data_IF_712117898924
#
_entry.id   IF_712117898924
#
_cell.length_a   1.000
_cell.length_b   1.000
_cell.length_c   1.000
_cell.angle_alpha   90.00
_cell.angle_beta   90.00
_cell.angle_gamma   90.00
#
_symmetry.space_group_name_H-M   'P 1'
#
loop_
_entity.id
_entity.type
_entity.pdbx_description
1 polymer ?
#
# COMPACT_ATOMS: atom_id res chain seq x y z
N UNK A 1 36.02 -47.29 -17.03
CA UNK A 1 34.85 -46.35 -17.42
C UNK A 1 33.78 -46.30 -16.67
N UNK A 2 33.08 -45.70 -15.42
CA UNK A 2 31.98 -46.35 -14.78
C UNK A 2 31.20 -44.83 -15.12
N UNK A 3 30.16 -45.42 -15.85
CA UNK A 3 28.58 -44.66 -16.16
C UNK A 3 28.19 -44.22 -14.74
N UNK A 4 28.00 -43.14 -14.46
CA UNK A 4 27.35 -42.39 -13.36
C UNK A 4 25.81 -42.65 -13.45
N UNK A 5 25.57 -43.68 -13.04
CA UNK A 5 23.87 -43.73 -12.54
C UNK A 5 23.09 -42.08 -12.74
N UNK A 6 22.22 -41.89 -13.73
CA UNK A 6 21.71 -40.66 -13.85
C UNK A 6 20.72 -41.10 -12.68
N UNK A 7 20.79 -39.51 -11.38
CA UNK A 7 20.29 -39.61 -10.28
C UNK A 7 18.94 -39.13 -11.06
N UNK A 8 17.41 -40.02 -10.44
CA UNK A 8 16.13 -39.27 -10.60
C UNK A 8 15.80 -37.97 -10.50
N UNK A 9 16.37 -37.22 -8.91
CA UNK A 9 16.42 -35.54 -8.84
C UNK A 9 17.39 -34.90 -10.16
N UNK A 10 18.32 -35.13 -10.53
CA UNK A 10 18.56 -34.43 -11.52
C UNK A 10 18.33 -33.60 -11.95
N UNK A 11 16.87 -34.00 -12.64
CA UNK A 11 16.16 -33.23 -13.60
C UNK A 11 15.51 -32.08 -13.02
N UNK A 12 15.65 -32.05 -11.61
CA UNK A 12 14.60 -30.80 -10.51
C UNK A 12 15.74 -29.80 -10.34
N UNK A 13 16.71 -29.38 -11.53
CA UNK A 13 17.53 -28.22 -11.24
C UNK A 13 17.62 -26.97 -11.96
N UNK A 14 17.68 -25.97 -11.64
CA UNK A 14 17.10 -25.05 -12.34
C UNK A 14 16.32 -24.93 -13.00
N UNK A 15 15.22 -25.14 -12.53
CA UNK A 15 13.48 -25.13 -12.78
C UNK A 15 12.94 -23.82 -12.70
N UNK A 16 13.36 -22.70 -11.44
CA UNK A 16 12.74 -21.49 -10.82
C UNK A 16 13.87 -20.87 -10.62
N UNK A 17 14.02 -19.26 -10.47
CA UNK A 17 14.43 -18.57 -9.80
C UNK A 17 14.26 -18.20 -8.52
N UNK A 18 15.43 -17.71 -7.47
CA UNK A 18 14.87 -17.66 -6.02
C UNK A 18 15.81 -16.18 -6.18
N UNK A 19 15.01 -15.84 -5.21
CA UNK A 19 15.65 -14.60 -4.77
C UNK A 19 16.41 -14.57 -3.55
N UNK A 20 17.68 -14.53 -3.14
CA UNK A 20 18.74 -15.10 -1.80
C UNK A 20 19.41 -13.42 -1.98
N UNK A 21 19.36 -13.29 -0.41
CA UNK A 21 19.91 -11.95 0.23
C UNK A 21 21.22 -12.43 0.42
N UNK A 22 22.31 -12.20 0.33
CA UNK A 22 23.52 -12.17 1.74
C UNK A 22 23.69 -10.83 2.27
N UNK A 23 24.64 -11.36 3.49
CA UNK A 23 24.84 -10.13 4.39
C UNK A 23 26.78 -10.45 4.79
N UNK A 24 26.96 -9.57 4.86
CA UNK A 24 28.69 -9.04 4.64
C UNK A 24 29.09 -8.50 5.49
N UNK A 25 29.90 -8.30 6.50
CA UNK A 25 30.53 -7.44 7.26
C UNK A 25 31.11 -6.13 6.04
N UNK A 26 31.08 -4.87 5.97
CA UNK A 26 31.75 -4.09 4.93
C UNK A 26 33.26 -3.56 6.04
N UNK A 27 34.32 -4.20 6.04
CA UNK A 27 35.34 -3.59 6.33
C UNK A 27 36.11 -2.22 6.01
N UNK A 28 36.04 -0.75 6.43
CA UNK A 28 36.63 0.28 5.84
C UNK A 28 37.84 -0.32 5.21
N UNK A 29 37.92 0.78 4.16
CA UNK A 29 39.60 0.47 3.68
C UNK A 29 40.20 1.15 3.25
N UNK A 30 41.52 2.21 3.98
CA UNK A 30 42.77 3.31 3.82
C UNK A 30 41.99 4.53 4.87
N UNK A 31 41.36 5.67 3.97
CA UNK A 31 40.98 6.93 5.06
C UNK A 31 39.17 6.78 4.96
N UNK A 32 38.54 5.52 4.08
CA UNK A 32 37.36 5.53 4.57
C UNK A 32 36.69 6.24 5.40
N UNK A 33 37.41 5.34 6.60
CA UNK A 33 36.53 5.59 8.04
C UNK A 33 36.75 6.93 8.54
N UNK A 34 38.05 7.72 8.29
CA UNK A 34 38.20 8.54 8.93
C UNK A 34 37.18 9.90 7.74
N UNK A 35 37.40 9.57 6.74
CA UNK A 35 35.84 10.47 6.03
C UNK A 35 34.63 10.41 6.24
N UNK A 36 34.09 8.93 6.57
CA UNK A 36 32.78 9.36 6.66
C UNK A 36 32.52 9.76 8.58
N UNK A 37 33.51 9.36 9.17
CA UNK A 37 33.54 9.98 10.65
C UNK A 37 33.70 11.75 10.57
N UNK A 38 34.13 12.05 9.91
CA UNK A 38 34.48 13.38 9.57
C UNK A 38 33.56 14.51 8.76
N UNK A 39 32.92 13.76 8.25
CA UNK A 39 31.51 14.25 7.25
C UNK A 39 29.88 14.23 8.03
N UNK A 40 30.52 13.52 9.40
CA UNK A 40 29.84 12.60 10.22
C UNK A 40 28.39 11.99 9.44
N UNK A 41 28.81 11.21 8.48
CA UNK A 41 27.96 10.38 7.73
C UNK A 41 26.57 9.45 8.45
N UNK A 42 27.03 8.70 9.44
CA UNK A 42 26.43 8.27 10.59
C UNK A 42 25.60 8.94 11.53
N UNK A 43 25.62 9.90 12.06
CA UNK A 43 24.76 10.88 12.60
C UNK A 43 23.95 11.38 11.30
N UNK A 44 24.34 11.97 10.47
CA UNK A 44 22.93 12.54 9.14
C UNK A 44 21.97 10.96 9.05
N UNK A 45 22.91 10.25 8.68
CA UNK A 45 21.92 8.50 8.69
C UNK A 45 20.36 8.47 9.31
N UNK A 46 21.35 8.52 10.89
CA UNK A 46 20.47 8.18 12.40
C UNK A 46 19.49 9.42 11.99
N UNK A 47 19.76 10.43 12.21
CA UNK A 47 18.73 11.91 12.05
C UNK A 47 17.76 11.64 11.22
N UNK A 48 17.87 11.07 9.73
CA UNK A 48 16.72 10.72 8.94
C UNK A 48 16.49 9.83 9.35
N UNK A 49 16.94 8.60 9.42
CA UNK A 49 16.07 6.97 10.06
C UNK A 49 15.15 6.99 10.92
N UNK A 50 15.46 8.53 12.24
CA UNK A 50 14.53 9.09 13.43
C UNK A 50 13.38 9.57 12.57
N UNK A 51 13.73 10.66 12.14
CA UNK A 51 12.69 11.52 11.18
C UNK A 51 11.79 10.27 10.22
N UNK A 52 12.36 9.99 9.80
CA UNK A 52 11.51 8.69 9.12
C UNK A 52 10.49 7.57 9.85
N UNK A 53 11.07 7.29 11.15
CA UNK A 53 10.16 6.16 12.04
C UNK A 53 8.97 7.11 12.87
N UNK A 54 9.28 8.37 12.92
CA UNK A 54 8.26 9.53 13.48
C UNK A 54 7.64 10.23 11.83
N UNK A 55 7.75 10.42 11.34
CA UNK A 55 7.07 10.72 9.52
C UNK A 55 5.99 9.48 9.35
N UNK A 56 6.28 8.22 9.79
CA UNK A 56 5.38 7.55 9.18
C UNK A 56 3.81 7.54 9.65
N UNK A 57 3.54 8.27 11.22
CA UNK A 57 2.42 8.30 11.40
C UNK A 57 1.35 8.88 10.96
N UNK A 58 2.33 10.24 10.35
CA UNK A 58 2.00 11.32 9.85
C UNK A 58 1.12 11.19 8.56
N UNK A 59 2.37 10.54 7.96
CA UNK A 59 1.58 9.68 6.83
C UNK A 59 0.18 8.81 6.88
N UNK A 60 0.34 8.13 7.75
CA UNK A 60 -0.51 6.86 7.41
C UNK A 60 -1.72 7.57 8.40
N UNK A 61 -1.85 9.10 9.44
CA UNK A 61 -2.68 9.44 9.49
C UNK A 61 -3.31 10.58 8.85
N UNK A 62 -2.50 11.05 7.63
CA UNK A 62 -3.18 11.98 6.20
C UNK A 62 -3.74 10.61 5.23
N UNK A 63 -3.01 9.23 4.96
CA UNK A 63 -3.90 8.31 4.15
C UNK A 63 -5.40 7.98 4.66
N UNK A 64 -5.39 7.50 5.95
CA UNK A 64 -6.38 7.69 6.91
C UNK A 64 -7.75 8.69 6.62
N UNK A 65 -7.16 9.97 7.18
CA UNK A 65 -8.25 11.18 6.70
C UNK A 65 -8.51 11.34 4.93
N UNK A 66 -7.77 10.68 4.15
CA UNK A 66 -7.89 10.92 2.72
C UNK A 66 -9.25 9.45 2.47
N UNK A 67 -8.88 8.36 2.60
CA UNK A 67 -9.63 7.45 2.67
C UNK A 67 -11.14 7.50 3.40
N UNK A 68 -11.24 8.04 4.73
CA UNK A 68 -12.40 8.42 4.98
C UNK A 68 -12.97 9.65 4.35
N UNK A 69 -12.23 10.82 3.73
CA UNK A 69 -12.98 11.25 2.80
C UNK A 69 -13.19 10.75 1.56
N UNK A 70 -12.73 9.75 0.93
CA UNK A 70 -13.02 9.58 -0.11
C UNK A 70 -14.64 8.45 -0.25
N UNK A 71 -14.73 7.57 1.05
CA UNK A 71 -15.54 6.66 1.70
C UNK A 71 -17.02 7.32 2.25
N UNK A 72 -16.96 8.52 2.26
CA UNK A 72 -18.31 9.01 2.84
C UNK A 72 -19.51 8.96 2.19
N UNK A 73 -20.45 8.55 2.88
CA UNK A 73 -22.07 8.02 2.82
C UNK A 73 -22.34 8.77 1.02
N UNK A 74 -22.01 9.91 0.46
CA UNK A 74 -22.72 10.69 -0.56
C UNK A 74 -21.81 9.79 -1.05
N UNK A 75 -20.74 9.73 -1.09
CA UNK A 75 -19.69 9.00 -2.29
C UNK A 75 -20.19 7.98 -2.63
N UNK A 76 -20.43 7.23 -1.76
CA UNK A 76 -20.69 5.71 -1.63
C UNK A 76 -22.05 4.96 -2.16
N UNK A 77 -22.86 5.89 -1.89
CA UNK A 77 -24.65 5.50 -2.04
C UNK A 77 -24.80 4.92 -3.62
N UNK A 78 -24.16 5.60 -4.40
CA UNK A 78 -24.50 5.00 -5.66
C UNK A 78 -23.77 3.72 -6.37
N UNK A 79 -23.23 2.81 -5.20
CA UNK A 79 -22.16 2.09 -5.37
C UNK A 79 -23.59 0.75 -4.84
N UNK A 80 -23.25 -0.03 -6.01
CA UNK A 80 -23.90 -1.34 -6.19
C UNK A 80 -23.93 -2.44 -5.35
N UNK A 81 -23.66 -2.22 -3.61
CA UNK A 81 -23.19 -3.14 -3.05
C UNK A 81 -24.07 -4.57 -2.92
N UNK A 82 -25.61 -4.16 -2.43
CA UNK A 82 -26.71 -5.04 -2.56
C UNK A 82 -26.78 -6.35 -3.87
N UNK A 83 -26.58 -5.65 -5.07
CA UNK A 83 -26.50 -6.53 -5.97
C UNK A 83 -25.02 -7.17 -6.44
N UNK A 84 -24.17 -6.85 -5.81
CA UNK A 84 -22.60 -7.19 -5.31
C UNK A 84 -22.91 -8.58 -4.42
N UNK A 85 -23.57 -8.25 -3.20
CA UNK A 85 -23.90 -9.01 -2.55
C UNK A 85 -24.52 -10.45 -2.56
N UNK A 86 -25.76 -10.07 -3.52
CA UNK A 86 -26.45 -10.63 -3.83
C UNK A 86 -25.69 -11.95 -5.11
N UNK A 87 -24.93 -11.35 -5.76
CA UNK A 87 -24.58 -11.80 -6.91
C UNK A 87 -23.71 -13.08 -6.41
N UNK A 88 -22.43 -12.17 -5.37
CA UNK A 88 -21.74 -13.34 -4.98
C UNK A 88 -22.00 -14.54 -3.90
N UNK A 89 -23.47 -14.11 -3.14
CA UNK A 89 -24.22 -15.30 -2.64
C UNK A 89 -24.54 -16.26 -3.31
N UNK A 90 -25.05 -15.77 -4.20
CA UNK A 90 -25.48 -16.85 -5.37
C UNK A 90 -24.21 -17.94 -6.02
N UNK A 91 -23.20 -17.26 -6.06
CA UNK A 91 -21.95 -17.64 -6.49
C UNK A 91 -21.35 -18.78 -5.88
N UNK A 92 -21.60 -18.89 -4.83
CA UNK A 92 -21.00 -19.06 -3.77
C UNK A 92 -21.75 -20.18 -3.43
N UNK A 93 -23.31 -20.28 -2.90
CA UNK A 93 -24.31 -21.66 -3.21
C UNK A 93 -24.08 -22.20 -4.72
N UNK A 94 -23.95 -21.62 -5.79
CA UNK A 94 -23.61 -22.56 -6.99
C UNK A 94 -22.26 -23.36 -6.69
N UNK A 95 -20.95 -22.82 -6.25
CA UNK A 95 -19.92 -23.36 -5.62
C UNK A 95 -19.83 -24.65 -4.72
N UNK A 96 -20.14 -24.61 -3.64
CA UNK A 96 -20.66 -25.35 -2.82
C UNK A 96 -21.50 -26.63 -3.14
N UNK A 97 -22.43 -26.36 -4.14
CA UNK A 97 -23.29 -27.61 -5.04
C UNK A 97 -22.22 -28.60 -5.79
N UNK A 98 -21.58 -27.57 -6.77
CA UNK A 98 -20.51 -28.04 -7.38
C UNK A 98 -19.20 -28.72 -7.35
N UNK A 99 -19.33 -28.31 -5.96
CA UNK A 99 -18.05 -29.48 -5.29
C UNK A 99 -18.37 -30.45 -4.56
N UNK A 100 -19.61 -30.44 -4.35
CA UNK A 100 -20.16 -31.52 -3.18
C UNK A 100 -20.11 -32.82 -4.93
N UNK A 101 -21.05 -32.19 -5.80
CA UNK A 101 -20.95 -33.24 -7.15
C UNK A 101 -19.61 -33.75 -7.34
N UNK A 102 -18.46 -32.82 -7.57
CA UNK A 102 -17.43 -33.22 -7.92
C UNK A 102 -16.45 -33.79 -7.05
N UNK A 103 -16.56 -34.17 -5.19
CA UNK A 103 -16.17 -35.38 -4.85
C UNK A 103 -17.06 -36.23 -4.91
N UNK A 104 -18.82 -36.21 -5.18
CA UNK A 104 -19.23 -37.94 -5.42
C UNK A 104 -18.13 -38.39 -6.65
N UNK A 105 -18.53 -37.35 -8.12
CA UNK A 105 -17.86 -37.78 -9.16
C UNK A 105 -16.44 -38.44 -8.89
N UNK A 106 -15.24 -38.00 -8.28
CA UNK A 106 -14.26 -38.15 -7.58
C UNK A 106 -14.36 -39.98 -7.34
N UNK A 107 -15.30 -40.16 -6.46
CA UNK A 107 -15.74 -41.45 -5.49
C UNK A 107 -15.75 -42.16 -6.60
N UNK A 108 -16.97 -42.05 -7.39
CA UNK A 108 -17.30 -43.07 -8.42
C UNK A 108 -16.16 -43.33 -9.80
N UNK A 109 -15.01 -42.73 -9.62
CA UNK A 109 -14.12 -42.98 -10.75
C UNK A 109 -14.78 -42.28 -12.03
N UNK A 110 -15.26 -41.34 -12.11
CA UNK A 110 -15.71 -40.85 -13.66
C UNK A 110 -15.24 -39.61 -14.02
N UNK A 111 -14.05 -39.97 -14.48
CA UNK A 111 -13.40 -38.59 -15.27
C UNK A 111 -13.71 -37.78 -16.22
N UNK A 112 -15.01 -38.82 -17.17
CA UNK A 112 -15.65 -37.13 -18.41
C UNK A 112 -16.11 -36.48 -16.78
N UNK A 113 -17.12 -36.80 -16.05
CA UNK A 113 -17.38 -35.91 -14.96
C UNK A 113 -16.62 -35.08 -14.41
N UNK A 114 -16.02 -35.75 -14.24
CA UNK A 114 -14.71 -34.94 -13.15
C UNK A 114 -14.13 -33.52 -13.73
N UNK A 115 -13.43 -33.64 -15.21
CA UNK A 115 -13.28 -32.85 -15.76
C UNK A 115 -14.24 -31.68 -16.26
N UNK A 116 -15.36 -32.16 -16.08
CA UNK A 116 -16.46 -31.29 -16.61
C UNK A 116 -16.89 -30.62 -15.83
N UNK A 117 -16.64 -30.85 -14.73
CA UNK A 117 -17.01 -30.49 -13.27
C UNK A 117 -16.08 -29.46 -12.99
N UNK A 118 -14.86 -29.38 -12.73
CA UNK A 118 -13.85 -28.67 -12.35
C UNK A 118 -13.76 -27.49 -13.49
N UNK A 119 -13.92 -27.87 -15.13
CA UNK A 119 -14.06 -26.41 -15.73
C UNK A 119 -15.36 -25.68 -15.80
N UNK A 120 -16.46 -26.42 -15.21
CA UNK A 120 -17.58 -24.85 -14.49
C UNK A 120 -16.79 -24.72 -13.01
N UNK A 121 -16.20 -24.81 -12.32
CA UNK A 121 -16.07 -24.55 -11.32
C UNK A 121 -14.84 -23.38 -11.56
N UNK A 122 -13.77 -23.87 -12.31
CA UNK A 122 -12.99 -22.54 -12.98
C UNK A 122 -14.01 -21.80 -13.52
N UNK A 123 -14.69 -22.25 -14.50
CA UNK A 123 -15.50 -20.65 -14.99
C UNK A 123 -16.23 -19.77 -13.86
N UNK A 124 -16.99 -20.61 -13.11
CA UNK A 124 -18.17 -19.54 -11.71
C UNK A 124 -16.55 -19.06 -11.14
N UNK A 125 -15.62 -19.57 -10.84
CA UNK A 125 -14.59 -18.84 -10.15
C UNK A 125 -13.59 -17.73 -10.88
N UNK A 126 -13.68 -17.50 -11.95
CA UNK A 126 -13.24 -16.68 -13.25
C UNK A 126 -14.64 -15.22 -13.41
N UNK A 127 -15.71 -16.01 -13.28
CA UNK A 127 -16.93 -14.86 -13.17
C UNK A 127 -16.89 -14.15 -11.76
N UNK A 128 -16.68 -14.75 -10.71
CA UNK A 128 -16.66 -14.10 -9.31
C UNK A 128 -15.28 -13.16 -9.44
N UNK A 129 -13.91 -13.57 -9.94
CA UNK A 129 -13.10 -12.39 -9.71
C UNK A 129 -12.97 -11.33 -10.74
N UNK A 130 -13.78 -11.65 -11.93
CA UNK A 130 -14.13 -10.27 -13.10
C UNK A 130 -15.50 -9.39 -11.93
N UNK A 131 -16.36 -10.03 -11.61
CA UNK A 131 -17.12 -9.24 -10.58
C UNK A 131 -16.14 -7.93 -9.87
N UNK A 132 -15.76 -9.40 -8.46
CA UNK A 132 -15.04 -8.46 -8.09
C UNK A 132 -14.09 -7.08 -8.55
N UNK A 133 -13.48 -7.85 -9.49
CA UNK A 133 -12.22 -6.12 -9.88
C UNK A 133 -13.32 -5.70 -10.76
N UNK A 134 -14.55 -5.23 -11.30
CA UNK A 134 -15.05 -4.47 -11.64
C UNK A 134 -15.64 -3.63 -10.51
N UNK A 135 -16.15 -4.10 -9.51
CA UNK A 135 -16.39 -3.39 -8.26
C UNK A 135 -14.70 -2.76 -7.41
N UNK A 136 -13.92 -3.69 -7.91
CA UNK A 136 -12.40 -2.90 -6.73
C UNK A 136 -12.36 -1.76 -7.81
N UNK A 137 -12.62 -1.48 -9.17
CA UNK A 137 -12.32 -0.43 -9.93
C UNK A 137 -13.50 0.88 -9.64
N UNK A 138 -14.57 0.71 -9.17
CA UNK A 138 -15.67 1.32 -9.13
C UNK A 138 -15.18 1.91 -7.74
N UNK A 139 -14.72 1.25 -6.64
CA UNK A 139 -14.05 2.17 -5.10
C UNK A 139 -12.91 2.80 -6.01
N UNK A 140 -11.70 2.33 -6.90
CA UNK A 140 -10.79 3.02 -7.44
C UNK A 140 -10.89 4.15 -7.69
N UNK A 141 -12.02 4.16 -8.27
CA UNK A 141 -12.66 5.62 -9.48
C UNK A 141 -12.65 6.63 -8.05
N UNK A 142 -13.58 6.45 -6.79
CA UNK A 142 -13.50 7.46 -6.28
C UNK A 142 -12.20 7.76 -5.41
N UNK A 143 -11.43 7.18 -5.31
CA UNK A 143 -9.90 7.83 -4.65
C UNK A 143 -9.32 8.03 -5.41
N UNK A 144 -9.42 8.10 -6.85
CA UNK A 144 -8.87 8.81 -7.75
C UNK A 144 -9.60 10.11 -7.84
N UNK A 145 -10.97 10.35 -8.24
CA UNK A 145 -11.58 11.63 -8.15
C UNK A 145 -11.13 12.27 -6.88
N UNK A 146 -10.95 11.35 -5.50
CA UNK A 146 -11.10 11.90 -3.97
C UNK A 146 -9.38 12.87 -4.00
N UNK A 147 -8.42 11.88 -4.98
CA UNK A 147 -6.97 12.61 -4.73
C UNK A 147 -7.14 14.28 -6.03
N UNK A 148 -8.20 13.78 -7.05
CA UNK A 148 -7.83 15.24 -7.54
C UNK A 148 -8.23 16.31 -7.43
N UNK A 149 -9.04 15.97 -6.33
CA UNK A 149 -10.13 17.16 -5.29
C UNK A 149 -9.30 17.47 -4.31
N UNK A 150 -8.22 16.41 -3.43
CA UNK A 150 -7.35 17.26 -2.88
C UNK A 150 -6.16 17.86 -3.83
N UNK A 151 -5.70 17.36 -4.58
CA UNK A 151 -4.60 18.21 -4.94
C UNK A 151 -4.60 19.71 -5.93
N UNK A 152 -6.53 20.06 -6.47
CA UNK A 152 -6.95 21.28 -6.50
C UNK A 152 -6.71 22.13 -5.06
N UNK A 153 -7.57 20.89 -3.87
CA UNK A 153 -7.81 21.81 -3.05
C UNK A 153 -6.77 22.71 -2.53
N UNK A 154 -5.84 22.07 -1.63
CA UNK A 154 -4.38 21.96 -1.60
C UNK A 154 -3.54 22.94 -2.60
N UNK A 155 -3.62 23.02 -3.70
CA UNK A 155 -2.88 24.14 -4.10
C UNK A 155 -3.35 25.57 -3.83
N UNK A 156 -2.07 26.48 -3.73
CA UNK A 156 -2.33 27.95 -3.41
C UNK A 156 -2.79 28.14 -1.56
N UNK A 157 -2.65 26.66 -0.91
CA UNK A 157 -2.66 27.29 0.30
C UNK A 157 -1.57 27.71 0.71
N UNK A 158 -1.74 28.59 2.09
CA UNK A 158 -0.65 29.23 2.72
C UNK A 158 0.13 27.94 3.93
N UNK A 159 1.13 28.20 3.64
CA UNK A 159 1.99 27.01 4.75
C UNK A 159 2.55 28.15 6.07
N UNK A 160 2.87 27.47 7.00
CA UNK A 160 3.03 28.33 8.15
C UNK A 160 4.27 29.53 8.09
N UNK A 161 5.61 29.00 7.26
CA UNK A 161 6.06 29.67 6.85
C UNK A 161 6.05 31.42 5.95
N UNK A 162 4.25 30.93 5.53
CA UNK A 162 3.74 32.05 4.65
C UNK A 162 3.98 31.53 3.13
N UNK A 163 4.86 30.41 2.47
CA UNK A 163 4.79 29.99 1.65
C UNK A 163 3.53 28.97 1.01
N UNK A 164 3.68 29.26 -0.21
CA UNK A 164 1.90 29.02 -0.94
C UNK A 164 2.74 27.79 -1.34
N UNK A 165 1.24 26.71 -1.37
CA UNK A 165 1.60 25.55 -1.83
C UNK A 165 1.79 25.96 -3.17
N UNK A 166 2.91 24.84 -4.08
CA UNK A 166 2.59 24.92 -5.35
C UNK A 166 2.45 23.70 -6.19
N UNK A 167 2.32 22.67 -6.91
CA UNK A 167 1.90 21.55 -7.07
C UNK A 167 3.36 21.17 -8.71
N UNK A 168 4.84 20.81 -8.42
CA UNK A 168 5.54 20.76 -9.68
C UNK A 168 4.75 19.96 -11.10
N UNK A 169 5.58 20.65 -11.72
CA UNK A 169 5.49 19.76 -13.23
C UNK A 169 5.29 18.02 -13.08
N UNK A 170 6.18 17.42 -11.76
CA UNK A 170 5.92 15.92 -11.83
C UNK A 170 5.01 15.54 -10.79
N UNK A 171 4.62 16.28 -9.96
CA UNK A 171 3.86 16.10 -8.86
C UNK A 171 1.99 16.40 -9.91
N UNK A 172 1.84 17.33 -10.81
CA UNK A 172 1.25 17.28 -11.38
C UNK A 172 0.70 16.56 -12.57
N UNK A 173 1.76 16.00 -12.80
CA UNK A 173 1.72 14.51 -13.82
C UNK A 173 1.24 13.14 -13.21
N UNK A 174 1.28 13.46 -11.56
CA UNK A 174 0.54 12.47 -11.26
C UNK A 174 -1.04 12.20 -11.45
N UNK A 175 -2.04 10.87 -11.38
CA UNK A 175 -3.14 11.19 -11.98
C UNK A 175 -3.60 9.89 -10.89
N UNK A 176 -4.76 10.94 -10.13
CA UNK A 176 -5.43 9.66 -8.75
C UNK A 176 -4.61 9.53 -7.69
N UNK A 177 -4.77 8.39 -7.21
CA UNK A 177 -3.95 8.35 -6.04
C UNK A 177 -2.44 8.03 -5.86
N UNK A 178 -1.81 8.07 -7.28
CA UNK A 178 -0.46 8.54 -7.27
C UNK A 178 -0.10 9.85 -6.88
N UNK A 179 -0.70 10.50 -6.93
CA UNK A 179 -0.05 11.78 -6.37
C UNK A 179 0.11 12.07 -4.85
N UNK A 180 -0.68 10.87 -3.95
CA UNK A 180 -0.46 10.85 -2.80
C UNK A 180 0.47 10.10 -2.24
N UNK A 181 1.39 9.27 -3.21
CA UNK A 181 2.45 8.88 -3.19
C UNK A 181 3.85 9.91 -3.72
N UNK A 182 3.71 10.39 -4.73
CA UNK A 182 4.60 11.14 -4.76
C UNK A 182 5.38 12.51 -4.17
N UNK A 183 6.56 13.12 -4.36
CA UNK A 183 7.01 13.77 -3.61
C UNK A 183 6.72 15.39 -3.00
N UNK A 184 5.00 15.49 -3.76
CA UNK A 184 3.95 16.68 -2.99
C UNK A 184 3.78 16.42 -2.22
N UNK A 185 3.70 15.07 -1.58
CA UNK A 185 2.67 15.02 -0.87
C UNK A 185 3.15 15.58 0.86
N UNK A 186 4.74 15.83 0.89
CA UNK A 186 5.36 16.39 1.57
C UNK A 186 4.65 17.30 1.89
N UNK A 187 4.82 18.71 1.24
CA UNK A 187 3.59 19.83 0.94
C UNK A 187 2.19 20.30 1.77
N UNK A 188 1.61 18.64 1.98
CA UNK A 188 0.68 18.37 2.30
C UNK A 188 0.43 17.99 3.56
N UNK A 189 1.91 17.36 3.56
CA UNK A 189 2.06 17.05 5.53
C UNK A 189 2.13 18.34 6.18
N UNK A 190 3.38 18.97 5.48
CA UNK A 190 3.75 20.23 6.03
C UNK A 190 2.72 21.25 6.34
N UNK A 191 1.54 21.75 5.73
CA UNK A 191 0.14 22.19 6.00
C UNK A 191 -0.66 21.36 7.08
N UNK A 192 -0.90 20.10 7.15
CA UNK A 192 -1.75 19.61 8.07
C UNK A 192 -0.85 19.34 9.15
N UNK A 193 0.08 19.49 9.49
CA UNK A 193 0.75 19.25 10.39
C UNK A 193 2.31 20.35 11.01
N UNK A 194 1.97 21.73 10.78
CA UNK A 194 2.44 22.42 10.96
C UNK A 194 3.61 22.63 12.23
N UNK A 195 4.74 23.09 12.02
CA UNK A 195 5.84 23.25 13.12
C UNK A 195 4.89 23.73 14.66
N UNK A 196 4.39 24.82 14.54
CA UNK A 196 3.47 25.13 15.81
C UNK A 196 2.37 23.92 16.44
N UNK A 197 1.85 23.52 15.53
CA UNK A 197 1.15 22.06 16.58
C UNK A 197 2.10 20.99 16.94
N UNK A 198 3.12 20.99 17.60
CA UNK A 198 3.84 20.23 18.09
C UNK A 198 2.97 19.92 19.88
N UNK A 199 3.13 21.00 20.51
CA UNK A 199 2.49 21.14 21.88
C UNK A 199 1.06 20.32 21.64
N UNK A 200 0.32 20.36 20.56
CA UNK A 200 -1.42 19.83 20.27
C UNK A 200 -1.06 18.47 20.25
N UNK A 201 -0.01 17.89 19.64
CA UNK A 201 -0.24 16.64 18.82
C UNK A 201 0.54 15.71 19.98
N UNK A 202 1.98 16.44 20.91
CA UNK A 202 2.42 16.27 22.03
C UNK A 202 0.79 15.78 23.47
N UNK A 203 0.02 16.28 23.25
CA UNK A 203 -0.47 16.68 24.17
C UNK A 203 -2.42 14.95 23.86
N UNK A 204 -2.00 14.66 22.50
CA UNK A 204 -2.92 13.39 22.02
C UNK A 204 -1.92 12.52 21.60
N UNK A 205 -1.04 12.24 22.72
CA UNK A 205 0.03 11.44 22.43
C UNK A 205 0.69 10.82 21.14
N UNK A 206 0.97 11.50 20.25
CA UNK A 206 1.45 11.81 18.64
C UNK A 206 2.56 11.77 19.04
N UNK A 207 3.34 10.86 17.78
CA UNK A 207 4.91 11.25 17.80
C UNK A 207 5.48 12.80 17.64
N UNK A 208 6.27 12.90 17.88
CA UNK A 208 7.29 14.63 17.93
C UNK A 208 7.44 14.77 16.53
N UNK A 209 7.18 16.07 16.34
CA UNK A 209 7.20 16.91 14.95
C UNK A 209 8.78 16.87 14.78
N UNK A 210 9.76 16.64 15.77
CA UNK A 210 11.18 17.50 15.68
C UNK A 210 11.84 15.98 16.41
N UNK A 211 13.56 15.61 15.49
CA UNK A 211 13.92 14.88 16.18
C UNK A 211 15.42 15.77 16.45
N UNK A 212 16.24 15.08 17.54
CA UNK A 212 16.92 15.82 17.88
C UNK A 212 18.39 15.05 16.44
N UNK A 213 19.02 16.49 16.20
CA UNK A 213 20.25 16.13 15.17
C UNK A 213 21.66 15.54 15.97
N UNK A 214 21.48 14.53 15.24
CA UNK A 214 22.98 13.51 15.76
C UNK A 214 23.89 14.27 15.72
N UNK A 215 24.04 14.97 14.30
CA UNK A 215 25.65 15.48 13.83
C UNK A 215 25.31 17.04 14.18
N UNK A 216 24.59 17.72 14.95
CA UNK A 216 24.26 18.97 15.83
C UNK A 216 23.58 19.03 16.51
N UNK A 217 24.80 18.29 17.83
CA UNK A 217 23.84 18.50 19.27
C UNK A 217 23.50 19.48 19.66
N UNK A 218 22.19 19.59 20.66
CA UNK A 218 21.37 20.91 20.89
C UNK A 218 20.43 21.33 20.20
N UNK A 219 20.41 20.71 18.61
CA UNK A 219 19.58 21.56 17.34
C UNK A 219 18.26 20.34 17.07
N UNK A 220 17.25 20.97 16.93
CA UNK A 220 15.89 19.97 16.46
C UNK A 220 15.65 20.19 15.09
N UNK A 221 15.13 19.13 13.98
CA UNK A 221 14.79 19.18 13.00
C UNK A 221 13.69 18.73 12.86
N UNK A 222 12.81 19.36 12.20
CA UNK A 222 11.78 19.24 11.87
C UNK A 222 11.04 17.82 11.01
N UNK A 223 10.50 16.68 10.75
CA UNK A 223 10.55 15.56 10.56
C UNK A 223 10.63 15.53 8.75
N UNK A 224 9.61 16.45 8.58
CA UNK A 224 9.62 16.48 6.96
C UNK A 224 10.48 17.23 6.35
N UNK A 225 11.37 17.92 7.12
CA UNK A 225 12.26 19.10 6.34
C UNK A 225 13.51 17.92 5.62
N UNK A 226 13.18 16.49 6.79
CA UNK A 226 14.39 15.96 6.33
C UNK A 226 14.49 14.85 5.09
N UNK A 227 13.05 15.32 4.10
CA UNK A 227 12.92 14.67 3.09
C UNK A 227 12.86 15.49 1.56
N UNK A 228 13.02 16.91 2.33
CA UNK A 228 12.87 18.00 0.92
C UNK A 228 13.62 17.80 -0.13
N UNK A 229 15.15 17.29 -0.05
CA UNK A 229 16.12 16.96 -1.12
C UNK A 229 16.23 14.98 -1.73
N UNK A 230 15.44 14.57 -0.04
CA UNK A 230 15.72 13.97 0.39
C UNK A 230 14.47 12.44 -0.26
N UNK A 231 13.41 12.49 -0.53
CA UNK A 231 12.14 12.04 -0.82
C UNK A 231 12.24 10.92 -1.59
N UNK A 232 13.32 10.27 -2.68
CA UNK A 232 13.43 8.75 -2.40
C UNK A 232 13.72 7.85 -1.27
N UNK A 233 13.87 8.33 -0.58
CA UNK A 233 14.27 7.60 1.36
C UNK A 233 12.99 7.41 1.16
N UNK A 234 11.47 7.91 1.14
CA UNK A 234 10.38 7.35 0.87
C UNK A 234 10.13 5.98 0.20
N UNK A 235 10.78 5.60 -0.52
CA UNK A 235 9.95 5.33 -1.70
C UNK A 235 9.49 3.84 -1.58
N UNK A 236 10.23 3.14 -0.43
CA UNK A 236 9.56 1.70 -0.27
C UNK A 236 8.34 1.70 0.73
N UNK A 237 8.31 2.73 1.50
CA UNK A 237 6.82 3.16 1.87
C UNK A 237 5.78 3.79 1.17
N UNK A 238 6.11 4.71 0.21
CA UNK A 238 5.15 4.74 -1.06
C UNK A 238 4.67 3.64 -1.56
N UNK A 239 5.55 2.96 -2.19
CA UNK A 239 5.32 1.49 -2.40
C UNK A 239 3.65 0.90 -1.95
N UNK A 240 3.73 0.56 -0.63
CA UNK A 240 3.32 0.11 0.61
C UNK A 240 1.75 0.73 0.72
N UNK A 241 2.07 2.38 0.37
CA UNK A 241 0.71 3.28 0.72
C UNK A 241 0.06 2.66 -0.84
N UNK A 242 0.71 2.65 -1.72
CA UNK A 242 0.01 2.49 -3.19
C UNK A 242 -0.37 1.57 -3.21
N UNK A 243 -0.05 0.31 -2.44
CA UNK A 243 -0.76 -0.92 -2.22
C UNK A 243 -2.22 -0.76 -1.76
N UNK A 244 -2.28 -0.02 -0.65
CA UNK A 244 -4.00 0.25 0.16
C UNK A 244 -5.01 0.92 -1.02
N UNK A 245 -4.38 1.14 -2.07
CA UNK A 245 -5.55 1.45 -3.36
C UNK A 245 -5.77 1.05 -4.76
N UNK A 246 -4.79 -0.44 -4.71
CA UNK A 246 -4.73 -1.38 -5.62
C UNK A 246 -5.88 -1.86 -6.06
N UNK A 247 -6.29 -2.41 -6.88
CA UNK A 247 -7.90 -2.75 -7.86
C UNK A 247 -7.48 -4.10 -7.99
N UNK A 248 -6.33 -4.85 -8.05
CA UNK A 248 -6.10 -6.22 -8.61
C UNK A 248 -6.43 -7.51 -7.58
N UNK A 249 -7.02 -7.09 -6.18
CA UNK A 249 -7.44 -8.32 -4.95
C UNK A 249 -6.46 -8.23 -4.32
N UNK A 250 -5.34 -7.47 -4.57
CA UNK A 250 -4.48 -7.32 -3.33
C UNK A 250 -5.06 -7.39 -1.75
N UNK A 251 -4.64 -8.65 -0.78
CA UNK A 251 -5.07 -8.33 0.71
C UNK A 251 -5.02 -6.87 1.18
N UNK A 252 -3.96 -6.43 0.84
CA UNK A 252 -3.94 -5.34 1.26
C UNK A 252 -4.22 -3.57 0.84
N UNK A 253 -5.23 -4.08 -0.04
CA UNK A 253 -6.07 -2.86 -0.61
C UNK A 253 -7.69 -2.83 -0.03
N UNK A 254 -8.29 -1.30 0.37
CA UNK A 254 -8.70 -0.86 0.99
C UNK A 254 -10.35 -1.72 0.17
N UNK A 255 -10.08 -1.46 -0.89
CA UNK A 255 -11.07 -1.98 -2.08
C UNK A 255 -11.50 -3.64 -1.84
N UNK A 256 -10.30 -4.57 -1.96
CA UNK A 256 -10.41 -5.71 -1.52
C UNK A 256 -11.31 -5.94 -0.16
N UNK A 257 -10.76 -5.44 1.00
CA UNK A 257 -10.95 -5.45 2.42
C UNK A 257 -12.61 -5.14 2.58
N UNK A 258 -12.84 -3.81 1.84
CA UNK A 258 -14.57 -3.44 1.60
C UNK A 258 -15.50 -4.62 1.14
N UNK A 259 -15.16 -5.32 0.03
CA UNK A 259 -15.50 -6.73 -0.54
C UNK A 259 -15.38 -7.42 1.09
N UNK A 260 -14.24 -8.20 1.50
CA UNK A 260 -14.39 -9.11 2.10
C UNK A 260 -15.09 -8.97 3.23
N UNK A 261 -15.34 -7.82 3.19
CA UNK A 261 -16.19 -7.40 4.81
C UNK A 261 -17.64 -6.86 4.61
N UNK A 262 -18.33 -7.43 3.16
CA UNK A 262 -19.30 -7.12 2.29
C UNK A 262 -20.48 -7.81 2.99
N UNK A 263 -20.13 -9.33 3.57
CA UNK A 263 -21.74 -9.85 4.42
C UNK A 263 -21.86 -9.05 5.95
N UNK A 264 -20.67 -8.65 6.72
CA UNK A 264 -20.74 -7.88 7.66
C UNK A 264 -21.93 -6.45 7.68
N UNK A 265 -21.59 -5.78 6.39
CA UNK A 265 -22.35 -4.49 5.60
C UNK A 265 -23.88 -5.05 5.82
N UNK A 266 -24.23 -6.33 5.37
CA UNK A 266 -25.47 -6.81 5.36
C UNK A 266 -26.31 -6.79 6.50
N UNK A 267 -25.30 -7.11 8.33
CA UNK A 267 -25.65 -7.22 9.42
C UNK A 267 -26.79 -6.62 9.87
N UNK A 268 -25.95 -5.03 9.52
CA UNK A 268 -26.81 -4.24 10.45
C UNK A 268 -28.43 -3.20 9.51
N UNK A 269 -28.65 -4.05 8.91
CA UNK A 269 -29.93 -3.90 7.60
C UNK A 269 -31.04 -4.49 8.36
N UNK A 270 -31.12 -5.79 9.56
CA UNK A 270 -31.98 -6.36 10.51
C UNK A 270 -32.15 -5.27 11.62
#
# INVERSE_FOLDING_TARGET
MTARTQNLFSEFTNLYSLSKTLRFELKPVGKTEEFLKKNKVFEKDKTIDNSYNQAKFYFDTLHRRFIESALVLEKTKSLPFDALADFLEAQIKKFAIKRKQLNEARSSKDDVRVKLLQTEINNLEKKINNEKKEFYKKIRSLFDAEAEKWKIGYEDRILENGEKIHFGKTDRKQQGVKFLTAAGILKILKFEFPKSKEDEFKKKNWPNLYVDEEENPGKRRYIFDSFDRFAGYLSKFQQTRDNLYADDGIPTAVATRIIMFYSFLRFHKR
#
